data_IF_497902733779
#
_entry.id   IF_497902733779
#
_cell.length_a   1.000
_cell.length_b   1.000
_cell.length_c   1.000
_cell.angle_alpha   90.00
_cell.angle_beta   90.00
_cell.angle_gamma   90.00
#
_symmetry.space_group_name_H-M   'P 1'
#
loop_
_entity.id
_entity.type
_entity.pdbx_description
1 polymer ?
#
# COMPACT_ATOMS: atom_id res chain seq x y z
N UNK A 1 10.43 15.75 -5.79
CA UNK A 1 9.19 15.24 -4.90
C UNK A 1 9.26 13.45 -5.67
N UNK A 2 9.49 12.60 -4.62
CA UNK A 2 9.47 11.32 -4.50
C UNK A 2 7.93 10.75 -4.86
N UNK A 3 8.06 10.22 -6.17
CA UNK A 3 6.36 9.29 -6.19
C UNK A 3 6.74 7.66 -6.30
N UNK A 4 6.38 6.90 -5.39
CA UNK A 4 5.76 5.77 -5.45
C UNK A 4 4.24 4.82 -4.96
N UNK A 5 4.48 3.80 -5.35
CA UNK A 5 2.82 3.26 -5.18
C UNK A 5 3.56 2.34 -3.43
N UNK A 6 2.27 2.56 -3.17
CA UNK A 6 2.53 1.84 -1.15
C UNK A 6 1.37 0.84 -1.62
N UNK A 7 1.65 -0.01 -1.15
CA UNK A 7 0.67 -1.32 -0.74
C UNK A 7 0.01 -1.46 0.49
N UNK A 8 -1.46 -1.67 0.98
CA UNK A 8 -1.93 -1.64 2.23
C UNK A 8 -0.70 -2.53 3.51
N UNK A 9 0.15 -3.13 2.60
CA UNK A 9 0.93 -3.87 4.01
C UNK A 9 2.17 -2.77 4.62
N UNK A 10 2.21 -1.86 3.94
CA UNK A 10 2.70 -0.31 4.71
C UNK A 10 1.65 0.51 5.06
N UNK A 11 0.50 0.94 4.64
CA UNK A 11 -0.25 1.83 4.95
C UNK A 11 -0.90 1.68 6.25
N UNK A 12 -1.18 0.12 6.58
CA UNK A 12 -1.63 -0.16 7.70
C UNK A 12 -0.67 0.20 9.25
N UNK A 13 0.83 -0.41 8.58
CA UNK A 13 1.52 0.86 9.90
C UNK A 13 1.56 1.88 10.05
N UNK A 14 1.32 2.74 9.28
CA UNK A 14 0.88 4.17 9.92
C UNK A 14 -0.64 4.19 10.79
N UNK A 15 -1.63 3.06 10.99
CA UNK A 15 -2.82 3.27 11.52
C UNK A 15 -2.65 2.43 12.70
N UNK A 16 -1.33 1.14 12.71
CA UNK A 16 -1.44 0.96 13.69
C UNK A 16 -0.07 0.02 14.26
N UNK A 17 1.04 0.41 14.77
CA UNK A 17 2.07 -0.40 15.10
C UNK A 17 2.47 -1.96 16.16
N UNK A 18 1.22 -2.12 16.94
CA UNK A 18 1.37 -3.04 17.73
C UNK A 18 1.29 -4.62 16.75
N UNK A 19 2.60 -5.41 16.97
CA UNK A 19 2.59 -6.37 16.14
C UNK A 19 3.24 -6.36 15.02
N UNK A 20 3.60 -5.15 14.32
CA UNK A 20 4.33 -4.58 13.16
C UNK A 20 5.80 -4.74 13.20
N UNK A 21 6.20 -4.83 12.27
CA UNK A 21 7.83 -5.35 12.21
C UNK A 21 7.61 -3.53 11.05
N UNK A 22 9.19 -3.62 10.98
CA UNK A 22 9.98 -1.98 9.98
C UNK A 22 9.34 -0.92 9.89
N UNK A 23 8.77 -0.68 11.92
CA UNK A 23 7.72 0.85 11.41
C UNK A 23 8.70 2.39 11.20
N UNK A 24 9.93 2.18 11.87
CA UNK A 24 10.92 3.38 11.55
C UNK A 24 10.97 3.32 9.71
N UNK A 25 10.81 2.86 8.80
CA UNK A 25 10.61 2.67 7.87
C UNK A 25 9.18 3.12 7.18
N UNK A 26 8.16 2.64 7.78
CA UNK A 26 6.88 3.15 7.43
C UNK A 26 6.28 5.02 7.92
N UNK A 27 7.23 4.76 9.07
CA UNK A 27 7.15 5.94 9.46
C UNK A 27 8.14 7.44 8.92
N UNK A 28 9.01 6.64 8.62
CA UNK A 28 10.08 7.75 7.40
C UNK A 28 8.87 8.14 6.17
N UNK A 29 8.30 7.00 5.39
CA UNK A 29 7.60 7.52 4.37
C UNK A 29 6.43 8.41 4.68
N UNK A 30 5.82 7.74 5.77
CA UNK A 30 4.58 9.14 6.16
C UNK A 30 5.23 10.57 6.44
N UNK A 31 6.14 10.53 7.06
CA UNK A 31 6.45 11.63 7.49
C UNK A 31 7.04 12.38 6.08
N UNK A 32 7.24 11.64 5.35
CA UNK A 32 7.85 12.64 3.97
C UNK A 32 6.18 12.71 3.01
N UNK A 33 5.51 11.53 3.67
CA UNK A 33 4.25 11.95 2.37
C UNK A 33 3.46 13.87 3.23
N UNK A 34 3.50 13.39 4.50
CA UNK A 34 2.99 14.56 5.45
C UNK A 34 3.83 15.77 5.34
N UNK A 35 4.81 15.93 4.61
CA UNK A 35 5.58 17.24 4.62
C UNK A 35 5.62 17.38 3.06
N UNK A 36 4.59 16.71 2.25
CA UNK A 36 4.90 16.91 1.27
C UNK A 36 5.75 16.43 -0.63
N UNK A 37 6.99 15.74 0.62
CA UNK A 37 8.26 15.41 -0.68
C UNK A 37 7.78 13.98 -0.88
N UNK A 38 6.72 13.06 -0.62
CA UNK A 38 6.28 11.75 -1.06
C UNK A 38 4.96 12.01 -1.77
N UNK A 39 4.77 11.48 -3.02
CA UNK A 39 3.25 11.59 -3.54
C UNK A 39 2.88 9.95 -3.19
N UNK A 40 2.32 9.18 -2.81
CA UNK A 40 1.85 7.77 -3.17
C UNK A 40 0.37 7.86 -3.78
N UNK A 41 0.49 6.84 -4.70
CA UNK A 41 -0.51 6.27 -5.35
C UNK A 41 -0.74 5.01 -5.15
N UNK A 42 -1.97 4.45 -5.48
CA UNK A 42 -2.90 3.78 -4.84
C UNK A 42 -4.10 3.02 -5.45
N UNK A 43 -3.99 1.72 -6.40
CA UNK A 43 -5.40 1.91 -6.32
C UNK A 43 -6.70 1.77 -5.41
N UNK A 44 -7.62 2.00 -5.87
CA UNK A 44 -8.89 2.50 -4.86
C UNK A 44 -8.96 1.22 -4.03
N UNK A 45 -8.94 -0.16 -4.12
CA UNK A 45 -8.91 -1.32 -3.26
C UNK A 45 -8.31 -1.03 -2.15
N UNK A 46 -7.03 -0.39 -2.35
CA UNK A 46 -6.29 -0.01 -0.76
C UNK A 46 -7.24 0.15 0.32
N UNK A 47 -8.10 1.18 -0.02
CA UNK A 47 -9.13 1.61 1.23
C UNK A 47 -9.73 0.51 1.91
N UNK A 48 -10.80 -0.41 0.74
CA UNK A 48 -11.45 -1.52 1.15
C UNK A 48 -10.25 -2.29 2.17
N UNK A 49 -8.99 -2.73 1.44
CA UNK A 49 -8.08 -3.72 2.68
C UNK A 49 -7.94 -2.93 3.67
N UNK A 50 -7.63 -1.97 3.77
CA UNK A 50 -7.32 -1.25 5.11
C UNK A 50 -8.80 -1.93 6.26
N UNK A 51 -9.94 -1.04 5.76
CA UNK A 51 -11.07 -1.32 6.34
C UNK A 51 -11.49 -2.81 7.17
N UNK A 52 -10.88 -3.50 5.97
CA UNK A 52 -11.36 -5.02 6.07
C UNK A 52 -10.80 -5.30 7.37
N UNK A 53 -9.11 -5.00 7.29
CA UNK A 53 -8.17 -5.67 7.95
C UNK A 53 -8.43 -4.71 9.51
N UNK A 54 -9.17 -3.88 9.35
CA UNK A 54 -9.47 -2.63 10.99
C UNK A 54 -10.64 -3.60 11.33
N UNK A 55 -11.34 -3.99 10.49
CA UNK A 55 -13.01 -4.62 11.18
C UNK A 55 -12.60 -6.31 11.44
N UNK A 56 -11.91 -6.74 11.14
CA UNK A 56 -11.97 -8.25 10.35
C UNK A 56 -10.79 -8.41 11.66
N UNK A 57 -9.85 -7.76 11.76
CA UNK A 57 -8.14 -8.68 12.55
C UNK A 57 -8.25 -7.49 13.66
N UNK A 58 -8.79 -6.37 13.54
CA UNK A 58 -8.07 -5.42 14.60
C UNK A 58 -9.41 -5.58 15.90
N UNK A 59 -10.49 -5.64 15.18
CA UNK A 59 -11.99 -5.66 15.89
C UNK A 59 -12.13 -4.20 16.17
N UNK A 60 -12.02 -3.10 15.69
CA UNK A 60 -12.47 -2.20 15.25
C UNK A 60 -14.29 -2.28 15.48
N UNK A 61 -14.88 -1.20 15.99
CA UNK A 61 -16.58 -0.76 16.16
C UNK A 61 -16.85 -0.15 15.37
N UNK A 62 -18.05 -0.20 14.69
CA UNK A 62 -18.38 0.91 13.99
C UNK A 62 -17.90 1.90 13.81
N UNK A 63 -17.99 2.80 14.98
CA UNK A 63 -17.54 4.10 14.87
C UNK A 63 -16.41 4.30 14.80
N UNK A 64 -15.39 3.36 15.35
CA UNK A 64 -14.17 3.71 14.85
C UNK A 64 -14.21 3.38 13.63
N UNK A 65 -14.39 2.67 13.39
CA UNK A 65 -13.98 2.39 11.45
C UNK A 65 -15.23 3.66 10.40
N UNK A 66 -15.95 3.89 11.24
CA UNK A 66 -16.18 5.20 10.21
C UNK A 66 -15.25 6.23 10.41
N UNK A 67 -14.88 6.44 11.52
CA UNK A 67 -13.52 7.69 11.90
C UNK A 67 -12.10 7.22 10.76
N UNK A 68 -12.00 6.13 10.74
CA UNK A 68 -10.93 5.49 9.96
C UNK A 68 -10.97 5.52 8.65
N UNK A 69 -12.38 5.01 8.05
CA UNK A 69 -12.69 5.28 6.42
C UNK A 69 -12.83 6.98 6.03
N UNK A 70 -13.06 8.01 7.04
CA UNK A 70 -12.75 9.22 6.63
C UNK A 70 -11.56 9.97 7.03
N UNK A 71 -10.97 9.08 7.33
CA UNK A 71 -8.95 9.44 7.52
C UNK A 71 -8.68 8.89 6.13
N UNK A 72 -8.93 7.48 5.73
CA UNK A 72 -8.13 7.55 4.31
C UNK A 72 -9.04 8.24 3.71
N UNK A 73 -10.44 8.59 3.38
CA UNK A 73 -10.45 9.32 2.23
C UNK A 73 -9.68 11.15 2.29
N UNK A 74 -9.39 11.53 3.24
CA UNK A 74 -8.64 12.53 3.34
C UNK A 74 -7.24 12.36 3.35
N UNK A 75 -6.69 11.57 2.98
CA UNK A 75 -5.05 11.60 3.45
C UNK A 75 -4.63 11.97 1.56
N UNK A 76 -5.04 11.97 0.84
CA UNK A 76 -4.91 12.70 -0.37
C UNK A 76 -4.00 11.90 -1.47
N UNK A 77 -4.23 10.43 -1.28
CA UNK A 77 -3.82 9.39 -2.09
C UNK A 77 -4.03 9.82 -3.34
N UNK A 78 -3.29 9.85 -4.90
CA UNK A 78 -3.80 9.22 -6.16
C UNK A 78 -3.93 8.38 -6.24
N UNK A 79 -5.47 8.07 -6.11
CA UNK A 79 -6.04 6.54 -6.80
C UNK A 79 -6.53 6.47 -7.95
N UNK A 80 -5.86 5.51 -8.64
CA UNK A 80 -5.83 5.05 -10.18
C UNK A 80 -5.97 3.90 -10.12
N UNK A 81 -6.98 3.73 -11.36
CA UNK A 81 -7.69 1.45 -11.54
C UNK A 81 -5.95 1.43 -12.17
N UNK A 82 -5.64 0.16 -12.07
CA UNK A 82 -4.72 -0.60 -12.55
C UNK A 82 -5.18 -1.14 -14.01
N UNK A 83 -4.38 -1.56 -15.32
CA UNK A 83 -5.01 -2.15 -16.07
C UNK A 83 -5.36 -2.96 -15.59
N UNK A 84 -6.77 -3.85 -16.66
CA UNK A 84 -7.19 -5.45 -15.91
C UNK A 84 -6.44 -5.80 -16.73
N UNK A 85 -5.84 -6.00 -17.72
CA UNK A 85 -5.38 -7.13 -18.48
C UNK A 85 -3.85 -7.26 -17.67
N UNK A 86 -3.05 -6.52 -17.43
CA UNK A 86 -1.74 -6.58 -16.76
C UNK A 86 -1.88 -6.78 -14.79
N UNK A 87 -3.25 -7.06 -14.05
CA UNK A 87 -3.22 -7.29 -13.30
C UNK A 87 -3.71 -8.94 -13.61
N UNK A 88 -4.09 -9.45 -14.61
CA UNK A 88 -4.77 -11.09 -14.72
C UNK A 88 -3.26 -11.32 -15.05
N UNK A 89 -1.75 -10.74 -15.74
CA UNK A 89 -0.69 -11.06 -16.40
C UNK A 89 -0.19 -11.44 -15.27
N UNK A 90 -0.07 -10.35 -13.90
CA UNK A 90 0.62 -11.01 -12.41
C UNK A 90 0.13 -12.00 -11.65
N UNK A 91 -1.31 -11.78 -11.99
CA UNK A 91 -2.47 -13.01 -11.17
C UNK A 91 -1.33 -14.41 -11.58
N UNK A 92 -1.52 -14.81 -12.69
CA UNK A 92 -0.75 -15.57 -13.50
C UNK A 92 0.54 -15.86 -13.36
N UNK A 93 1.20 -15.03 -12.91
CA UNK A 93 2.36 -15.33 -12.44
C UNK A 93 2.35 -15.66 -10.56
N UNK A 94 1.46 -15.88 -9.94
CA UNK A 94 1.02 -16.33 -8.71
C UNK A 94 1.00 -15.06 -7.54
N UNK A 95 0.26 -14.36 -7.85
CA UNK A 95 0.03 -13.40 -7.00
C UNK A 95 -1.10 -13.04 -7.15
N UNK A 96 -1.85 -12.83 -6.07
CA UNK A 96 -3.79 -12.30 -6.08
C UNK A 96 -3.98 -11.78 -7.10
N UNK A 97 -5.20 -11.30 -6.84
CA UNK A 97 -5.81 -10.38 -8.00
C UNK A 97 -5.55 -8.82 -7.50
N UNK A 98 -5.45 -8.63 -5.91
CA UNK A 98 -5.90 -7.82 -4.86
C UNK A 98 -3.95 -7.50 -4.92
N UNK A 99 -2.76 -8.20 -4.85
CA UNK A 99 -1.79 -7.86 -5.20
C UNK A 99 -1.38 -7.37 -5.99
N UNK A 100 -1.41 -7.65 -7.18
CA UNK A 100 -1.44 -7.58 -8.54
C UNK A 100 -1.94 -6.12 -8.84
N UNK A 101 -2.76 -5.96 -8.75
CA UNK A 101 -3.31 -4.19 -8.58
C UNK A 101 -2.01 -3.46 -8.24
N UNK A 102 -1.51 -3.93 -7.14
CA UNK A 102 -0.85 -3.07 -6.91
C UNK A 102 0.69 -2.69 -7.86
N UNK A 103 0.90 -3.92 -8.09
CA UNK A 103 2.04 -4.32 -9.06
C UNK A 103 1.92 -3.93 -10.72
N UNK A 104 1.32 -4.08 -10.80
CA UNK A 104 0.06 -3.59 -11.99
C UNK A 104 -0.04 -1.73 -12.31
N UNK A 105 -0.70 -1.23 -11.03
CA UNK A 105 -0.17 -0.02 -11.13
C UNK A 105 0.89 0.83 -11.19
N UNK A 106 2.02 0.37 -10.45
CA UNK A 106 3.60 0.62 -10.59
C UNK A 106 4.00 0.28 -11.67
N UNK A 107 3.76 -0.50 -12.57
CA UNK A 107 3.98 -0.97 -14.09
C UNK A 107 3.91 -0.50 -14.56
N UNK A 108 2.47 0.21 -14.95
CA UNK A 108 1.31 1.15 -15.59
C UNK A 108 2.36 2.69 -15.27
N UNK A 109 2.45 3.06 -14.44
CA UNK A 109 2.81 4.12 -13.95
C UNK A 109 4.67 4.68 -13.40
N UNK A 110 5.46 3.65 -14.07
CA UNK A 110 6.96 3.39 -14.32
C UNK A 110 7.23 4.17 -12.75
N UNK A 111 6.71 3.60 -11.66
CA UNK A 111 7.17 3.97 -10.38
C UNK A 111 7.46 2.79 -9.48
N UNK A 112 8.30 2.33 -8.62
CA UNK A 112 8.92 1.63 -7.70
C UNK A 112 7.35 1.27 -6.67
N UNK A 113 7.26 -0.22 -6.32
CA UNK A 113 6.07 -0.21 -5.45
C UNK A 113 6.97 -1.14 -4.34
N UNK A 114 6.59 0.21 -2.76
CA UNK A 114 7.34 -0.32 -1.65
C UNK A 114 5.82 -1.33 -1.03
N UNK A 115 6.29 -2.35 -0.57
CA UNK A 115 5.75 -3.45 0.27
C UNK A 115 6.40 -3.87 1.10
N UNK A 116 6.16 -4.61 2.22
CA UNK A 116 6.31 -5.13 2.94
C UNK A 116 5.78 -6.97 2.83
N UNK A 117 5.63 -7.32 1.64
CA UNK A 117 5.05 -8.61 1.72
C UNK A 117 6.13 -8.97 0.90
N UNK A 118 6.73 -9.97 1.29
CA UNK A 118 7.96 -11.17 0.46
C UNK A 118 6.95 -11.79 -0.67
N UNK A 119 6.15 -12.30 -0.90
CA UNK A 119 5.63 -12.89 -2.11
C UNK A 119 5.77 -11.75 -3.12
N UNK A 120 5.13 -10.56 -2.98
CA UNK A 120 5.37 -9.71 -4.00
C UNK A 120 6.54 -9.42 -4.30
N UNK A 121 8.00 -8.98 -3.54
CA UNK A 121 9.32 -8.82 -3.90
C UNK A 121 9.64 -10.15 -4.69
N UNK A 122 9.35 -10.75 -4.23
CA UNK A 122 10.12 -12.95 -5.03
C UNK A 122 9.28 -12.89 -6.20
N UNK A 123 8.15 -12.19 -6.59
CA UNK A 123 7.38 -12.49 -7.41
C UNK A 123 7.85 -10.82 -8.83
N UNK A 124 7.72 -10.24 -8.45
CA UNK A 124 8.18 -8.85 -9.17
C UNK A 124 9.32 -8.22 -8.57
N UNK A 125 10.85 -8.61 -8.46
CA UNK A 125 11.72 -8.13 -8.51
C UNK A 125 12.15 -6.76 -8.80
N UNK A 126 11.67 -6.60 -9.66
CA UNK A 126 12.47 -5.65 -10.27
C UNK A 126 11.23 -4.23 -10.36
N UNK A 127 10.47 -4.70 -9.76
CA UNK A 127 9.12 -3.72 -9.68
C UNK A 127 8.82 -3.35 -8.09
N UNK A 128 8.96 -4.05 -7.40
CA UNK A 128 9.42 -3.80 -6.06
C UNK A 128 10.27 -3.66 -5.11
N UNK A 129 10.36 -2.84 -4.30
CA UNK A 129 10.96 -2.88 -3.35
C UNK A 129 10.74 -2.89 -1.89
N UNK A 130 11.57 -3.78 -1.09
CA UNK A 130 10.96 -4.13 -0.19
C UNK A 130 11.18 -2.78 1.06
N UNK A 131 10.19 -2.79 2.07
CA UNK A 131 9.90 -1.50 3.08
C UNK A 131 11.17 -0.98 3.75
N UNK A 132 12.07 -2.49 4.34
CA UNK A 132 13.11 -2.52 4.84
C UNK A 132 14.46 -1.96 4.09
N UNK A 133 13.95 -1.80 3.08
CA UNK A 133 15.26 -1.71 2.06
C UNK A 133 14.98 0.31 1.76
N UNK A 134 13.53 0.47 2.52
CA UNK A 134 13.74 2.27 2.14
C UNK A 134 14.15 2.97 3.21
N UNK A 135 15.28 2.85 3.66
CA UNK A 135 15.69 3.41 4.73
C UNK A 135 15.92 5.17 4.49
N UNK A 136 15.44 5.59 5.61
CA UNK A 136 15.46 6.62 5.50
C UNK A 136 16.42 7.84 6.11
#
# INVERSE_FOLDING_TARGET
>A
MTEAVLDASVILKWFRSEGERHLAAARSLRTAFEAGELLVFAPPLLRLEIVNVAGRRWGLDEAALVELAAALEGLGFELLEPPLAEVARWTARGLTAYDAAYVALAEAEALPLITDDDLIVTVAPQIAVPLHATSG
#
